data_IF_033771167743
#
_entry.id   IF_033771167743
#
_cell.length_a   1.000
_cell.length_b   1.000
_cell.length_c   1.000
_cell.angle_alpha   90.00
_cell.angle_beta   90.00
_cell.angle_gamma   90.00
#
_symmetry.space_group_name_H-M   'P 1'
#
loop_
_entity.id
_entity.type
_entity.pdbx_description
1 polymer ?
#
# COMPACT_ATOMS: atom_id res chain seq x y z
N UNK A 1 11.96 -7.34 6.50
CA UNK A 1 13.31 -7.62 5.71
C UNK A 1 13.20 -6.56 4.34
N UNK A 2 13.77 -5.72 4.36
CA UNK A 2 14.59 -5.04 3.23
C UNK A 2 15.01 -5.87 2.31
N UNK A 3 14.69 -6.59 1.33
CA UNK A 3 15.64 -7.02 0.30
C UNK A 3 16.76 -5.72 -0.23
N UNK A 4 17.89 -5.91 -0.09
CA UNK A 4 18.43 -5.45 -1.28
C UNK A 4 18.61 -5.67 -2.90
N UNK A 5 18.90 -4.76 -3.85
CA UNK A 5 18.41 -5.26 -5.49
C UNK A 5 19.10 -6.69 -5.17
N UNK A 6 20.55 -6.67 -5.09
CA UNK A 6 21.41 -8.36 -4.98
C UNK A 6 20.33 -9.50 -4.25
N UNK A 7 20.33 -9.11 -3.04
CA UNK A 7 19.47 -10.25 -2.60
C UNK A 7 18.55 -10.59 -2.76
N UNK A 8 17.75 -9.70 -3.16
CA UNK A 8 15.98 -9.74 -4.27
C UNK A 8 16.22 -11.13 -5.66
N UNK A 9 16.94 -10.36 -6.43
CA UNK A 9 17.48 -10.88 -7.60
C UNK A 9 18.01 -12.53 -7.29
N UNK A 10 18.75 -12.46 -6.44
CA UNK A 10 19.65 -13.69 -6.18
C UNK A 10 18.41 -14.45 -5.63
N UNK A 11 17.24 -14.39 -4.45
CA UNK A 11 16.05 -14.93 -4.30
C UNK A 11 15.20 -15.40 -5.60
N UNK A 12 14.89 -14.53 -6.46
CA UNK A 12 14.14 -14.43 -7.31
C UNK A 12 14.79 -16.00 -8.84
N UNK A 13 16.33 -16.02 -8.79
CA UNK A 13 16.95 -16.84 -9.58
C UNK A 13 16.92 -18.07 -8.79
N UNK A 14 17.14 -18.42 -7.40
CA UNK A 14 17.03 -19.31 -6.64
C UNK A 14 15.41 -20.16 -6.77
N UNK A 15 14.68 -19.52 -6.93
CA UNK A 15 13.35 -19.60 -7.32
C UNK A 15 12.77 -20.00 -8.82
N UNK A 16 13.73 -19.84 -9.69
CA UNK A 16 13.41 -19.87 -11.20
C UNK A 16 12.73 -20.97 -11.57
N UNK A 17 12.76 -22.45 -10.50
CA UNK A 17 11.81 -23.50 -10.85
C UNK A 17 10.27 -23.46 -10.41
N UNK A 18 10.46 -22.58 -9.66
CA UNK A 18 9.04 -22.52 -9.37
C UNK A 18 7.41 -21.73 -10.19
N UNK A 19 8.19 -21.79 -11.49
CA UNK A 19 7.44 -21.51 -12.86
C UNK A 19 5.99 -20.03 -12.75
N UNK A 20 6.55 -19.44 -11.52
CA UNK A 20 5.81 -18.29 -11.02
C UNK A 20 6.45 -16.91 -11.24
N UNK A 21 6.37 -16.66 -12.55
CA UNK A 21 7.29 -14.99 -12.86
C UNK A 21 7.21 -14.20 -11.66
N UNK A 22 8.29 -13.75 -10.80
CA UNK A 22 8.60 -12.88 -10.16
C UNK A 22 8.72 -11.27 -10.58
N UNK A 23 8.37 -10.15 -10.36
CA UNK A 23 8.82 -8.69 -10.69
C UNK A 23 10.22 -8.78 -10.61
N UNK A 24 10.59 -7.77 -11.78
CA UNK A 24 12.33 -7.07 -10.96
C UNK A 24 12.16 -6.67 -9.99
N UNK A 25 13.39 -6.20 -9.50
CA UNK A 25 13.39 -5.67 -8.35
C UNK A 25 12.74 -3.95 -8.33
N UNK A 26 12.96 -3.43 -9.86
CA UNK A 26 12.79 -2.37 -9.62
C UNK A 26 10.80 -2.07 -10.00
N UNK A 27 10.44 -2.87 -10.31
CA UNK A 27 9.00 -3.12 -10.41
C UNK A 27 8.42 -3.75 -9.29
N UNK A 28 9.28 -4.32 -8.24
CA UNK A 28 8.37 -5.10 -6.82
C UNK A 28 8.69 -3.51 -6.12
N UNK A 29 9.34 -2.86 -6.30
CA UNK A 29 9.40 -1.53 -5.41
C UNK A 29 8.94 -0.23 -6.05
N UNK A 30 8.39 -0.15 -7.13
CA UNK A 30 7.38 0.39 -7.83
C UNK A 30 5.64 0.00 -7.40
N UNK A 31 5.65 -1.31 -7.30
CA UNK A 31 4.23 -1.46 -7.05
C UNK A 31 4.24 -1.62 -5.41
N UNK A 32 5.25 -1.48 -4.29
CA UNK A 32 5.15 -1.21 -3.36
C UNK A 32 5.17 0.22 -2.86
N UNK A 33 5.24 1.03 -3.42
CA UNK A 33 5.64 2.27 -3.68
C UNK A 33 3.87 2.91 -3.78
N UNK A 34 3.33 2.08 -5.13
CA UNK A 34 2.20 2.22 -5.62
C UNK A 34 1.04 2.05 -4.44
N UNK A 35 1.16 0.63 -3.42
CA UNK A 35 0.05 0.11 -2.70
C UNK A 35 0.00 1.16 -1.56
N UNK A 36 1.77 1.70 -0.83
CA UNK A 36 1.16 2.49 0.18
C UNK A 36 0.92 3.73 0.13
N UNK A 37 1.22 4.67 -1.32
CA UNK A 37 0.34 5.74 -1.80
C UNK A 37 -1.56 5.51 -1.49
N UNK A 38 -1.84 4.13 -2.08
CA UNK A 38 -3.25 4.11 -2.65
C UNK A 38 -3.42 3.43 -1.18
N UNK A 39 -3.01 2.83 -0.19
CA UNK A 39 -3.19 3.04 1.46
C UNK A 39 -3.51 4.28 2.01
N UNK A 40 -2.14 5.10 1.83
CA UNK A 40 -2.34 6.42 2.42
C UNK A 40 -3.79 7.24 2.12
N UNK A 41 -3.86 7.09 0.76
CA UNK A 41 -5.40 8.16 -0.12
C UNK A 41 -6.45 7.31 0.67
N UNK A 42 -6.17 6.02 1.18
CA UNK A 42 -7.73 5.32 1.75
C UNK A 42 -7.54 5.83 2.59
N UNK A 43 -6.86 5.65 3.63
CA UNK A 43 -6.76 6.17 5.06
C UNK A 43 -7.36 7.67 5.41
N UNK A 44 -6.71 8.67 4.37
CA UNK A 44 -6.99 9.66 4.26
C UNK A 44 -8.33 10.20 3.96
N UNK A 45 -8.85 9.44 2.60
CA UNK A 45 -10.42 9.12 2.70
C UNK A 45 -11.24 9.01 3.71
N UNK A 46 -10.83 8.12 4.22
CA UNK A 46 -11.95 6.95 5.54
C UNK A 46 -11.73 8.56 6.81
N UNK A 47 -10.72 9.12 7.10
CA UNK A 47 -10.32 9.86 8.44
C UNK A 47 -11.35 10.78 7.91
N UNK A 48 -11.37 11.69 6.42
CA UNK A 48 -11.97 12.57 6.12
C UNK A 48 -13.58 12.55 6.19
N UNK A 49 -14.61 11.45 5.80
CA UNK A 49 -15.77 11.03 5.81
C UNK A 49 -16.18 10.85 7.28
N UNK A 50 -15.03 10.45 8.09
CA UNK A 50 -15.42 10.05 10.02
C UNK A 50 -15.53 11.62 10.52
N UNK A 51 -14.55 12.24 10.19
CA UNK A 51 -14.77 13.70 10.22
C UNK A 51 -15.77 14.54 10.06
N UNK A 52 -16.26 14.49 9.06
CA UNK A 52 -17.54 14.87 8.26
C UNK A 52 -19.13 14.46 9.13
N UNK A 53 -18.26 13.13 8.92
CA UNK A 53 -19.93 12.24 9.65
C UNK A 53 -19.84 13.07 11.52
N UNK A 54 -18.87 12.72 12.32
CA UNK A 54 -18.55 13.62 13.40
C UNK A 54 -19.45 15.25 13.54
N UNK A 55 -18.71 16.00 12.31
CA UNK A 55 -19.48 17.39 12.79
C UNK A 55 -20.71 17.49 12.26
N UNK A 56 -21.44 16.63 11.31
CA UNK A 56 -22.73 16.70 10.55
C UNK A 56 -23.50 16.10 12.35
N UNK A 57 -23.22 14.72 12.72
CA UNK A 57 -24.27 14.44 14.21
C UNK A 57 -23.85 15.64 15.33
N UNK A 58 -23.29 16.67 15.50
CA UNK A 58 -23.42 17.62 16.37
C UNK A 58 -24.37 18.78 15.46
N UNK A 59 -24.04 19.06 14.52
CA UNK A 59 -25.14 19.94 13.85
C UNK A 59 -26.61 19.73 14.45
N UNK A 60 -27.28 18.67 14.79
CA UNK A 60 -28.35 17.70 14.70
C UNK A 60 -28.71 17.73 15.73
N UNK A 61 -27.85 18.21 16.92
CA UNK A 61 -28.57 18.11 18.38
C UNK A 61 -28.71 19.87 18.76
N UNK A 62 -29.34 20.89 17.88
CA UNK A 62 -29.62 21.66 18.35
C UNK A 62 -30.32 22.23 18.29
N UNK A 63 -31.70 21.65 18.16
CA UNK A 63 -33.26 21.94 19.11
C UNK A 63 -33.40 22.60 20.22
#
# INVERSE_FOLDING_TARGET
>A
MHYTKQSYEMLVAANAHANNPKPTYEEREKLIAEYRQNSMTKVQKITADLVKEVMTDDSNKVD
#
